data_IF_650881504256
#
_entry.id   IF_650881504256
#
_cell.length_a   1.000
_cell.length_b   1.000
_cell.length_c   1.000
_cell.angle_alpha   90.00
_cell.angle_beta   90.00
_cell.angle_gamma   90.00
#
_symmetry.space_group_name_H-M   'P 1'
#
loop_
_entity.id
_entity.type
_entity.pdbx_description
1 polymer ?
#
# COMPACT_ATOMS: atom_id res chain seq x y z
N UNK A 1 -54.81 -41.52 17.00
CA UNK A 1 -55.38 -41.06 15.95
C UNK A 1 -54.69 -39.95 15.69
N UNK A 2 -53.64 -39.62 14.79
CA UNK A 2 -53.17 -37.82 14.05
C UNK A 2 -53.83 -37.70 13.46
N UNK A 3 -54.16 -36.45 13.25
CA UNK A 3 -54.83 -35.33 12.52
C UNK A 3 -53.54 -34.79 11.90
N UNK A 4 -54.08 -34.91 10.42
CA UNK A 4 -53.66 -34.39 9.21
C UNK A 4 -53.72 -32.69 9.08
N UNK A 5 -53.29 -32.04 9.16
CA UNK A 5 -53.54 -30.70 7.80
C UNK A 5 -52.12 -30.35 7.16
N UNK A 6 -52.72 -29.99 5.98
CA UNK A 6 -52.40 -29.70 4.52
C UNK A 6 -51.50 -28.09 4.72
N UNK A 7 -50.66 -27.87 4.29
CA UNK A 7 -50.30 -26.70 3.41
C UNK A 7 -51.03 -26.02 2.62
N UNK A 8 -51.07 -24.75 2.62
CA UNK A 8 -51.74 -24.16 1.27
C UNK A 8 -50.11 -23.59 0.82
N UNK A 9 -50.35 -23.21 -0.39
CA UNK A 9 -48.96 -22.16 -1.08
C UNK A 9 -50.30 -20.72 -0.96
N UNK A 10 -49.40 -19.76 -0.45
CA UNK A 10 -49.93 -18.52 -0.54
C UNK A 10 -49.05 -17.98 -2.17
N UNK A 11 -49.73 -17.69 -2.90
CA UNK A 11 -49.34 -16.95 -4.54
C UNK A 11 -49.59 -15.52 -3.73
N UNK A 12 -49.06 -14.51 -4.45
CA UNK A 12 -49.29 -12.81 -3.84
C UNK A 12 -48.33 -12.38 -4.97
N UNK A 13 -49.28 -12.48 -5.95
CA UNK A 13 -48.68 -11.41 -6.73
C UNK A 13 -48.39 -9.71 -6.72
N UNK A 14 -47.22 -8.99 -6.81
CA UNK A 14 -47.23 -7.61 -6.05
C UNK A 14 -46.95 -6.70 -7.46
N UNK A 15 -48.30 -5.75 -8.03
CA UNK A 15 -47.84 -5.44 -9.18
C UNK A 15 -46.57 -4.13 -9.35
N UNK A 16 -45.43 -4.12 -9.73
CA UNK A 16 -44.61 -2.83 -9.66
C UNK A 16 -44.83 -2.28 -10.92
N UNK A 17 -45.60 -1.08 -11.00
CA UNK A 17 -45.59 -0.16 -12.10
C UNK A 17 -44.55 -0.11 -12.75
N UNK A 18 -44.22 0.02 -13.93
CA UNK A 18 -42.45 1.13 -14.07
C UNK A 18 -43.41 2.32 -14.46
N UNK A 19 -42.65 3.60 -13.98
CA UNK A 19 -42.98 4.72 -14.29
C UNK A 19 -42.19 4.90 -15.49
N UNK A 20 -43.32 5.29 -16.67
CA UNK A 20 -42.68 6.04 -17.52
C UNK A 20 -41.53 7.09 -17.30
N UNK A 21 -40.36 7.17 -18.25
CA UNK A 21 -39.14 7.53 -18.18
C UNK A 21 -40.61 9.55 -19.33
N UNK A 22 -39.93 10.25 -18.47
CA UNK A 22 -41.05 11.74 -19.23
C UNK A 22 -39.40 12.22 -19.84
N UNK A 23 -39.21 12.60 -21.33
CA UNK A 23 -38.59 13.16 -21.80
C UNK A 23 -38.95 14.55 -21.65
N UNK A 24 -38.22 15.61 -21.16
CA UNK A 24 -38.04 16.94 -20.55
C UNK A 24 -37.06 17.30 -22.13
N UNK A 25 -37.46 17.53 -23.24
CA UNK A 25 -37.05 18.35 -24.23
C UNK A 25 -36.60 20.02 -23.59
N UNK A 26 -35.66 20.58 -23.45
CA UNK A 26 -35.62 21.86 -22.89
C UNK A 26 -34.54 22.63 -24.09
N UNK A 27 -35.04 23.27 -24.69
CA UNK A 27 -34.18 24.07 -25.87
C UNK A 27 -34.05 25.24 -25.64
N UNK A 28 -32.77 25.44 -25.40
CA UNK A 28 -32.09 26.55 -25.17
C UNK A 28 -30.74 27.25 -26.44
N UNK A 29 -31.07 28.27 -26.84
CA UNK A 29 -30.74 28.69 -28.09
C UNK A 29 -28.87 29.12 -28.08
N UNK A 30 -28.56 29.10 -29.01
CA UNK A 30 -26.97 29.41 -29.54
C UNK A 30 -26.99 30.90 -28.85
N UNK A 31 -26.08 31.29 -28.33
CA UNK A 31 -25.43 32.26 -27.70
C UNK A 31 -24.41 32.34 -28.43
N UNK A 32 -24.40 33.43 -29.87
CA UNK A 32 -23.12 33.74 -30.31
C UNK A 32 -22.28 34.31 -29.72
N UNK A 33 -20.99 33.85 -28.65
CA UNK A 33 -19.94 34.28 -28.33
C UNK A 33 -19.04 34.99 -29.62
N UNK A 34 -18.69 36.72 -29.47
CA UNK A 34 -17.63 36.80 -30.10
C UNK A 34 -16.32 36.66 -29.73
N UNK A 35 -15.81 35.75 -30.85
CA UNK A 35 -14.35 35.19 -31.01
C UNK A 35 -13.51 36.74 -30.86
N UNK A 36 -12.88 36.70 -29.61
CA UNK A 36 -11.58 37.52 -29.08
C UNK A 36 -10.67 36.17 -29.84
N UNK A 37 -9.44 37.54 -30.37
CA UNK A 37 -8.44 36.66 -31.00
C UNK A 37 -7.66 36.48 -29.03
N UNK A 38 -7.24 34.95 -29.04
CA UNK A 38 -6.80 34.57 -27.76
C UNK A 38 -5.06 34.83 -28.36
N UNK A 39 -4.15 35.45 -27.68
CA UNK A 39 -2.56 35.72 -27.98
C UNK A 39 -2.23 34.09 -28.01
N UNK A 40 -1.23 34.35 -28.58
CA UNK A 40 -0.25 32.77 -28.53
C UNK A 40 -0.06 32.66 -26.77
N UNK A 41 -0.50 32.07 -25.89
CA UNK A 41 0.46 31.35 -25.30
C UNK A 41 1.86 30.98 -24.75
N UNK A 42 2.84 31.49 -24.42
CA UNK A 42 4.10 31.32 -24.86
C UNK A 42 4.13 29.82 -24.10
N UNK A 43 4.64 28.79 -25.39
CA UNK A 43 4.65 27.35 -24.84
C UNK A 43 5.49 27.28 -23.40
N UNK A 44 5.30 27.11 -22.04
CA UNK A 44 6.11 26.83 -21.35
C UNK A 44 6.35 25.15 -21.30
N UNK A 45 7.28 25.48 -22.29
CA UNK A 45 8.34 24.09 -22.06
C UNK A 45 9.04 23.89 -20.92
N UNK A 46 8.15 22.98 -20.18
CA UNK A 46 8.50 22.34 -18.99
C UNK A 46 9.78 21.67 -19.57
N UNK A 47 11.08 22.14 -19.08
CA UNK A 47 12.38 21.36 -19.02
C UNK A 47 11.90 20.36 -18.33
N UNK A 48 12.61 19.14 -18.52
CA UNK A 48 12.54 18.14 -17.61
C UNK A 48 13.51 19.00 -16.75
N UNK A 49 13.40 19.48 -15.20
CA UNK A 49 14.07 19.84 -13.96
C UNK A 49 14.67 18.54 -13.83
N UNK A 50 16.44 18.64 -14.35
CA UNK A 50 17.21 18.15 -14.09
C UNK A 50 16.99 17.48 -12.82
N UNK A 51 16.56 16.59 -12.03
CA UNK A 51 16.67 15.86 -10.69
C UNK A 51 18.14 15.38 -10.53
N UNK A 52 18.24 16.24 -9.54
CA UNK A 52 19.25 16.77 -8.86
C UNK A 52 19.86 14.84 -8.50
N UNK A 53 20.86 14.20 -9.57
CA UNK A 53 21.16 12.70 -9.36
C UNK A 53 21.92 12.94 -8.24
N UNK A 54 21.41 12.01 -6.94
CA UNK A 54 22.12 12.09 -5.62
C UNK A 54 23.55 11.84 -6.26
N UNK A 55 24.94 12.86 -5.85
CA UNK A 55 26.00 12.75 -5.53
C UNK A 55 26.31 11.16 -4.99
N UNK A 56 26.95 10.69 -6.08
CA UNK A 56 27.82 9.32 -5.65
C UNK A 56 28.64 10.28 -4.30
N UNK A 57 28.69 9.55 -3.17
CA UNK A 57 29.60 8.98 -2.31
C UNK A 57 29.45 8.48 -0.97
N UNK A 58 28.58 8.46 -0.83
CA UNK A 58 27.22 8.21 0.69
C UNK A 58 27.18 6.82 0.10
N UNK A 59 27.65 5.41 0.81
CA UNK A 59 27.39 4.11 0.75
C UNK A 59 25.46 4.36 0.70
N UNK A 60 25.18 3.68 -0.56
CA UNK A 60 23.48 3.60 -0.42
C UNK A 60 23.40 2.60 0.34
N UNK A 61 22.83 2.32 1.52
CA UNK A 61 21.97 1.18 2.26
C UNK A 61 21.38 0.56 1.59
N UNK A 62 22.38 -0.57 1.04
CA UNK A 62 21.32 -1.41 0.12
C UNK A 62 20.36 -2.55 0.38
N UNK A 63 19.11 -2.96 0.17
CA UNK A 63 18.30 -3.60 0.79
C UNK A 63 18.96 -5.17 0.68
N UNK A 64 18.85 -5.83 2.16
CA UNK A 64 19.50 -7.09 1.95
C UNK A 64 18.30 -7.78 1.73
N UNK A 65 17.69 -8.49 0.44
CA UNK A 65 16.31 -9.05 0.19
C UNK A 65 17.03 -10.57 -0.70
N UNK A 66 17.78 -11.35 -0.48
CA UNK A 66 17.81 -12.76 -0.90
C UNK A 66 17.00 -12.99 -1.86
N UNK A 67 15.34 -13.12 -1.17
CA UNK A 67 14.61 -14.06 -1.59
C UNK A 67 13.46 -13.18 -2.69
N UNK A 68 13.41 -13.37 -4.18
CA UNK A 68 12.30 -12.58 -5.11
C UNK A 68 10.72 -12.71 -3.99
N UNK A 69 10.57 -13.79 -3.50
CA UNK A 69 9.21 -13.38 -2.94
C UNK A 69 9.06 -12.62 -1.50
N UNK A 70 10.54 -12.37 -1.24
CA UNK A 70 10.16 -12.00 0.45
C UNK A 70 11.08 -10.17 0.05
N UNK A 71 10.17 -9.35 -0.13
CA UNK A 71 10.70 -8.10 -0.54
C UNK A 71 9.78 -7.10 -0.21
N UNK A 72 10.49 -5.88 0.41
CA UNK A 72 10.46 -4.64 1.04
C UNK A 72 10.64 -3.79 -0.07
N UNK A 73 9.35 -3.20 -0.84
CA UNK A 73 9.44 -2.50 -2.19
C UNK A 73 9.66 -0.89 -1.69
N UNK A 74 8.58 -0.64 -0.33
CA UNK A 74 8.38 0.60 0.51
C UNK A 74 8.03 0.53 1.89
N UNK A 75 9.32 1.00 2.40
CA UNK A 75 10.10 2.45 1.46
C UNK A 75 11.45 2.03 1.17
N UNK A 76 11.78 3.09 0.66
CA UNK A 76 13.32 2.14 -0.08
C UNK A 76 14.64 2.49 0.64
N UNK A 77 15.59 1.85 0.42
CA UNK A 77 16.70 1.59 1.00
C UNK A 77 17.14 3.28 1.43
N UNK A 78 17.37 3.61 2.71
CA UNK A 78 17.93 5.15 2.44
C UNK A 78 16.76 5.91 2.97
N UNK A 79 15.44 5.59 3.20
CA UNK A 79 14.66 6.78 2.98
C UNK A 79 14.36 7.23 3.86
N UNK A 80 14.40 8.40 4.48
CA UNK A 80 13.71 9.51 5.31
C UNK A 80 12.23 9.59 5.43
N UNK A 81 12.13 8.81 7.14
CA UNK A 81 10.24 8.48 6.61
C UNK A 81 10.10 9.18 8.36
N UNK A 82 8.97 9.38 8.66
CA UNK A 82 7.94 9.85 9.73
C UNK A 82 6.69 10.04 9.69
N UNK A 83 5.70 9.94 11.09
CA UNK A 83 4.32 9.32 11.00
C UNK A 83 4.22 7.87 10.82
N UNK A 84 2.73 7.90 10.33
CA UNK A 84 2.66 6.64 9.85
C UNK A 84 2.86 6.06 8.36
N UNK A 85 4.26 4.96 8.40
CA UNK A 85 5.07 4.68 7.04
C UNK A 85 3.93 3.23 6.61
N UNK A 86 3.72 3.21 5.40
CA UNK A 86 2.99 2.16 4.48
C UNK A 86 4.39 0.97 4.52
N UNK A 87 4.10 0.14 4.95
CA UNK A 87 5.39 -0.88 4.42
C UNK A 87 4.74 -1.63 2.95
N UNK A 88 5.07 -1.59 2.17
CA UNK A 88 4.34 -2.45 0.58
C UNK A 88 6.00 -3.25 0.15
N UNK A 89 5.26 -4.38 -0.14
CA UNK A 89 6.30 -5.63 -0.32
C UNK A 89 5.81 -6.79 -1.01
N UNK A 90 6.48 -7.60 -0.88
CA UNK A 90 5.98 -9.14 -1.16
C UNK A 90 6.21 -9.90 0.11
N UNK A 91 5.55 -10.53 0.35
CA UNK A 91 5.34 -11.35 1.17
C UNK A 91 5.19 -13.00 1.01
N UNK A 92 5.23 -13.68 0.25
CA UNK A 92 4.67 -15.08 -0.07
C UNK A 92 5.96 -16.05 0.18
N UNK A 93 5.32 -17.21 -0.04
CA UNK A 93 6.23 -18.61 -0.14
C UNK A 93 5.40 -19.58 -0.33
N UNK A 94 5.86 -20.69 -0.68
CA UNK A 94 5.13 -21.98 -1.40
C UNK A 94 4.27 -22.88 0.14
N UNK A 95 5.26 -22.49 1.09
CA UNK A 95 4.59 -23.04 2.47
C UNK A 95 4.43 -22.21 3.20
N UNK A 96 3.54 -21.16 2.78
CA UNK A 96 3.44 -20.23 3.96
C UNK A 96 2.54 -19.99 4.82
N UNK A 97 2.71 -19.82 6.18
CA UNK A 97 2.61 -19.81 7.87
C UNK A 97 1.60 -18.34 7.83
N UNK A 98 2.98 -17.57 8.04
CA UNK A 98 2.95 -15.72 8.35
C UNK A 98 3.95 -15.25 8.09
N UNK A 99 3.79 -14.02 8.09
CA UNK A 99 4.86 -12.67 7.99
C UNK A 99 4.96 -12.35 8.88
N UNK A 100 6.00 -11.87 9.66
CA UNK A 100 6.59 -10.68 10.51
C UNK A 100 7.15 -9.87 10.19
N UNK A 101 6.91 -8.61 10.32
CA UNK A 101 7.56 -6.96 10.28
C UNK A 101 8.09 -7.20 11.94
N UNK A 102 9.50 -6.60 11.36
CA UNK A 102 10.56 -6.49 12.90
C UNK A 102 11.40 -5.24 12.18
N UNK A 103 11.76 -4.38 13.65
CA UNK A 103 12.67 -3.63 13.64
C UNK A 103 13.91 -3.75 14.31
N UNK A 104 14.76 -3.01 14.58
CA UNK A 104 15.78 -2.67 15.42
C UNK A 104 16.56 -1.11 14.66
N UNK A 105 17.37 -0.49 16.41
CA UNK A 105 17.89 0.60 15.73
C UNK A 105 19.65 0.32 15.55
N UNK A 106 20.13 1.15 14.21
CA UNK A 106 20.91 1.13 13.73
C UNK A 106 21.15 0.17 12.24
N UNK A 107 22.45 -0.62 12.18
CA UNK A 107 22.12 -0.99 10.86
C UNK A 107 22.44 -3.12 11.09
N UNK A 108 22.26 -2.74 12.45
CA UNK A 108 23.24 -4.35 13.00
C UNK A 108 22.34 -5.34 12.54
N UNK A 109 22.55 -6.21 11.81
CA UNK A 109 21.02 -7.52 11.32
C UNK A 109 21.33 -8.61 11.96
N UNK A 110 22.18 -8.44 12.85
CA UNK A 110 22.77 -9.80 13.86
C UNK A 110 21.85 -9.12 15.33
N UNK A 111 21.37 -7.84 15.45
CA UNK A 111 20.57 -7.70 16.21
C UNK A 111 19.67 -8.15 17.12
N UNK A 112 18.90 -7.51 18.24
CA UNK A 112 17.76 -8.00 18.79
C UNK A 112 16.84 -7.01 18.07
N UNK A 113 15.81 -7.89 17.34
CA UNK A 113 14.63 -7.08 16.52
C UNK A 113 13.20 -7.17 17.27
N UNK A 114 12.73 -5.67 17.08
CA UNK A 114 11.21 -5.60 18.01
C UNK A 114 10.47 -5.90 16.74
N UNK A 115 9.25 -7.00 16.87
CA UNK A 115 8.07 -6.94 16.61
C UNK A 115 6.83 -5.81 16.32
N UNK A 116 6.57 -5.39 15.68
CA UNK A 116 5.73 -4.87 15.09
C UNK A 116 4.30 -5.12 14.72
N UNK A 117 4.62 -5.62 13.02
CA UNK A 117 3.24 -6.05 12.65
C UNK A 117 3.45 -7.17 11.54
N UNK A 118 2.66 -7.71 11.67
CA UNK A 118 2.86 -9.20 11.04
C UNK A 118 0.98 -9.88 10.45
N UNK A 119 1.23 -10.41 9.42
CA UNK A 119 -0.29 -11.41 9.26
C UNK A 119 -0.10 -12.55 8.77
N UNK A 120 -0.78 -13.35 9.06
CA UNK A 120 -1.46 -15.06 8.45
C UNK A 120 -1.73 -15.15 7.00
N UNK A 121 -1.70 -14.06 5.85
CA UNK A 121 -1.93 -13.95 4.57
C UNK A 121 -1.06 -13.35 3.55
N UNK A 122 -0.62 -14.19 2.58
CA UNK A 122 0.69 -13.85 2.03
C UNK A 122 0.20 -12.75 1.04
N UNK A 123 1.02 -11.78 0.65
CA UNK A 123 0.67 -10.57 0.21
C UNK A 123 2.00 -10.32 -1.18
N UNK A 124 1.45 -10.00 -1.84
CA UNK A 124 2.16 -10.15 -3.14
C UNK A 124 2.43 -8.58 -4.13
N UNK A 125 3.14 -7.56 -3.90
CA UNK A 125 3.36 -5.92 -4.24
C UNK A 125 2.56 -5.38 -4.00
N UNK A 126 1.80 -5.54 -2.38
CA UNK A 126 1.37 -4.89 -1.57
C UNK A 126 1.37 -4.51 -0.45
N UNK A 127 0.23 -3.79 0.67
CA UNK A 127 0.43 -3.49 1.73
C UNK A 127 0.73 -4.75 2.90
N UNK A 128 1.67 -4.39 3.69
CA UNK A 128 2.51 -5.77 4.71
C UNK A 128 2.77 -4.91 5.88
N UNK A 129 2.17 -3.57 6.10
CA UNK A 129 1.63 -3.28 7.38
C UNK A 129 1.84 -1.83 7.43
N UNK A 130 2.10 -0.71 8.38
CA UNK A 130 2.16 0.21 9.02
C UNK A 130 3.19 0.30 10.15
N UNK A 131 4.16 1.03 10.01
CA UNK A 131 5.04 1.42 11.21
C UNK A 131 4.69 2.70 11.22
N UNK A 132 4.35 3.05 12.70
CA UNK A 132 4.45 4.43 13.31
C UNK A 132 5.40 4.58 13.95
N UNK A 133 6.18 5.07 13.45
CA UNK A 133 7.85 6.53 14.14
C UNK A 133 7.17 7.42 14.99
N UNK A 134 6.11 7.68 15.34
CA UNK A 134 5.76 9.08 16.40
C UNK A 134 6.59 8.36 18.05
N UNK A 135 6.75 6.76 17.97
CA UNK A 135 7.60 6.25 19.51
C UNK A 135 8.78 5.86 19.01
N UNK A 136 9.02 6.09 18.19
CA UNK A 136 10.44 5.91 17.75
C UNK A 136 11.37 6.73 17.49
N UNK A 137 12.85 6.40 18.25
CA UNK A 137 13.89 7.53 18.47
C UNK A 137 13.77 8.27 17.01
N UNK A 138 14.36 9.29 16.85
CA UNK A 138 15.33 9.91 15.65
C UNK A 138 16.37 9.23 15.27
N UNK A 139 17.22 8.54 13.88
CA UNK A 139 18.04 8.60 13.07
C UNK A 139 18.10 7.02 12.62
N UNK A 140 18.75 6.75 12.26
CA UNK A 140 18.81 5.10 11.35
C UNK A 140 18.38 3.65 12.35
N UNK A 141 17.10 3.03 11.64
CA UNK A 141 16.65 1.81 11.75
C UNK A 141 16.94 0.74 10.53
N UNK A 142 16.98 -0.21 11.31
CA UNK A 142 16.61 -1.10 10.02
C UNK A 142 15.21 -2.07 9.94
N UNK A 143 14.49 -1.99 9.41
CA UNK A 143 13.41 -3.10 9.00
C UNK A 143 13.40 -4.03 8.32
N UNK A 144 13.14 -5.40 8.96
CA UNK A 144 13.13 -6.78 8.51
C UNK A 144 12.10 -7.36 8.28
N UNK A 145 11.62 -7.99 7.35
CA UNK A 145 10.31 -9.12 6.77
C UNK A 145 10.72 -10.12 6.79
N UNK A 146 10.51 -10.92 8.16
CA UNK A 146 10.55 -12.38 7.71
C UNK A 146 9.20 -13.68 7.37
N UNK A 147 9.23 -14.52 6.52
CA UNK A 147 8.46 -15.17 6.25
C UNK A 147 8.13 -16.45 6.99
N UNK A 148 7.60 -17.11 7.83
CA UNK A 148 7.64 -17.99 8.31
C UNK A 148 6.30 -19.50 7.37
N UNK A 149 7.14 -20.09 7.51
CA UNK A 149 6.40 -21.62 6.41
C UNK A 149 6.01 -22.58 7.43
N UNK A 150 4.99 -23.43 7.34
CA UNK A 150 4.38 -24.59 8.56
C UNK A 150 4.77 -25.13 8.54
N UNK A 151 6.53 -25.78 7.96
CA UNK A 151 7.17 -26.55 8.10
C UNK A 151 8.56 -26.09 8.73
N UNK A 152 8.59 -24.67 9.26
CA UNK A 152 10.06 -23.60 9.63
C UNK A 152 10.62 -24.67 10.37
N UNK A 153 12.02 -24.70 9.69
CA UNK A 153 13.47 -24.69 10.42
C UNK A 153 14.00 -24.09 10.75
N UNK A 154 15.30 -24.10 10.71
CA UNK A 154 15.82 -22.44 11.27
C UNK A 154 16.51 -21.29 10.25
N UNK A 155 15.63 -21.97 8.45
CA UNK A 155 16.32 -20.74 7.49
C UNK A 155 15.73 -20.11 7.20
N UNK A 156 15.04 -19.14 7.52
CA UNK A 156 13.45 -18.49 7.31
C UNK A 156 14.02 -17.27 6.35
N UNK A 157 13.59 -17.37 5.12
CA UNK A 157 13.57 -15.90 4.18
C UNK A 157 13.32 -14.88 4.71
N UNK A 158 14.60 -13.76 4.76
CA UNK A 158 14.27 -12.95 5.04
C UNK A 158 14.50 -11.22 4.57
N UNK A 159 14.07 -10.40 4.41
CA UNK A 159 14.52 -9.25 3.75
C UNK A 159 14.76 -8.09 4.51
N UNK A 160 15.86 -7.42 4.53
CA UNK A 160 16.07 -6.24 5.68
C UNK A 160 16.28 -5.00 4.94
N UNK A 161 15.80 -3.76 4.99
CA UNK A 161 15.78 -2.53 4.76
C UNK A 161 16.10 -1.40 5.74
N UNK A 162 17.23 -0.63 5.37
CA UNK A 162 17.58 0.47 6.45
C UNK A 162 16.89 1.79 5.89
N UNK A 163 16.39 2.47 6.94
CA UNK A 163 15.55 3.80 7.04
C UNK A 163 16.32 4.45 8.15
N UNK A 164 15.76 5.78 7.79
CA UNK A 164 16.04 7.30 8.86
C UNK A 164 14.60 7.72 9.22
N UNK A 165 14.66 7.60 10.61
CA UNK A 165 13.69 8.19 10.93
C UNK A 165 13.69 9.49 11.11
N UNK A 166 13.10 10.61 11.06
CA UNK A 166 13.35 11.69 11.47
C UNK A 166 11.70 12.57 11.96
N UNK A 167 11.47 12.37 13.29
CA UNK A 167 10.03 12.64 13.72
C UNK A 167 10.58 14.65 14.05
N UNK A 168 10.00 15.01 13.03
CA UNK A 168 10.28 17.01 13.47
C UNK A 168 9.35 16.91 14.45
N UNK A 169 10.44 17.47 15.56
CA UNK A 169 9.99 17.50 16.96
C UNK A 169 9.21 18.32 17.10
N UNK A 170 8.10 18.75 18.55
CA UNK A 170 6.66 19.18 18.80
C UNK A 170 8.09 19.99 19.46
#
# INVERSE_FOLDING_TARGET
>A
MPATTATPPMAVAVPELLPTATSASASVQPVEVPSTPVPPTPTVTATPTDVPQPVADAPVPSAACPDPNVQISSPQPGAVVSGDVPIIGTADHEEFWYYKLERTEGTNLDGAFLYFEGQQTAVSNGPLGILDTSFMVDGVHTLRLTVVDIGAGTDLPTCAVVITVANQGS
#
